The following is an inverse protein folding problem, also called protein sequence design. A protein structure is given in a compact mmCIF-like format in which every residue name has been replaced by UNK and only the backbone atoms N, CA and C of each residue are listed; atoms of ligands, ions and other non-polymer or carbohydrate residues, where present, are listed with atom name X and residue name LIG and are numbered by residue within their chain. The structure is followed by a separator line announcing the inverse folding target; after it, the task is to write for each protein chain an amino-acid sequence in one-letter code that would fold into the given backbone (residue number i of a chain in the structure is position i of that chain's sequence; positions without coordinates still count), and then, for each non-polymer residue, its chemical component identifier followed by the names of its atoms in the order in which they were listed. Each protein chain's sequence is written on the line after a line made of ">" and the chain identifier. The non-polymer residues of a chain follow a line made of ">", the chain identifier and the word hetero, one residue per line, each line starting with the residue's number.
data_IF_437967670511
#
_entry.id   IF_437967670511
#
_cell.length_a   1.000
_cell.length_b   1.000
_cell.length_c   1.000
_cell.angle_alpha   90.00
_cell.angle_beta   90.00
_cell.angle_gamma   90.00
#
_symmetry.space_group_name_H-M   'P 1'
#
loop_
_entity.id
_entity.type
_entity.pdbx_description
1 polymer ?
#
# COMPACT_ATOMS: atom_id res chain seq x y z
N UNK A 1 -0.19 -9.66 16.75
CA UNK A 1 -0.72 -8.56 17.17
C UNK A 1 -0.66 -7.77 15.54
N UNK A 2 0.37 -8.18 14.57
CA UNK A 2 0.60 -7.48 13.04
C UNK A 2 -0.98 -7.71 12.41
N UNK A 3 -2.05 -8.23 12.39
CA UNK A 3 -3.21 -8.03 11.82
C UNK A 3 -3.64 -6.54 11.37
N UNK A 4 -3.47 -5.59 12.38
CA UNK A 4 -3.27 -4.74 12.21
C UNK A 4 -3.04 -3.26 11.05
N UNK A 5 -1.58 -4.14 11.41
CA UNK A 5 -0.51 -3.14 10.42
C UNK A 5 -0.44 -4.22 9.32
N UNK A 6 -1.04 -5.63 8.76
CA UNK A 6 -1.27 -6.38 7.52
C UNK A 6 -2.63 -5.31 6.85
N UNK A 7 -3.51 -5.27 7.92
CA UNK A 7 -4.70 -4.68 7.03
C UNK A 7 -4.35 -2.85 6.68
N UNK A 8 -3.50 -2.16 7.49
CA UNK A 8 -3.36 -1.00 7.01
C UNK A 8 -2.31 -1.15 5.43
N UNK A 9 -1.34 -2.17 6.13
CA UNK A 9 -0.58 -2.17 4.32
C UNK A 9 -1.26 -2.74 3.16
N UNK A 10 -2.32 -3.45 2.96
CA UNK A 10 -3.57 -3.53 2.40
C UNK A 10 -3.86 -2.48 1.73
N UNK A 11 -4.41 -1.90 2.60
CA UNK A 11 -5.11 -0.41 2.54
C UNK A 11 -4.11 0.72 1.88
N UNK A 12 -3.23 0.52 2.03
CA UNK A 12 -1.96 1.75 1.56
C UNK A 12 -1.99 1.49 0.17
N UNK A 13 -1.80 0.09 -0.11
CA UNK A 13 -1.56 -0.76 -1.59
C UNK A 13 -2.36 -0.73 -2.48
N UNK A 14 -3.99 -0.81 -1.66
CA UNK A 14 -5.49 -0.43 -2.64
C UNK A 14 -5.46 0.89 -2.90
N UNK A 15 -5.27 1.81 -1.97
CA UNK A 15 -5.14 3.75 -2.32
C UNK A 15 -3.98 4.08 -3.23
N UNK A 16 -3.02 3.85 -3.25
CA UNK A 16 -1.22 4.36 -3.60
C UNK A 16 -1.23 3.14 -4.99
N UNK A 17 -1.29 1.85 -4.64
CA UNK A 17 -0.91 0.84 -5.86
C UNK A 17 -1.81 -0.02 -6.89
N UNK A 18 -3.05 0.43 -6.65
CA UNK A 18 -4.63 -0.19 -7.31
C UNK A 18 -4.46 0.54 -8.75
N UNK A 19 -4.88 -0.18 -9.74
CA UNK A 19 -4.96 0.38 -11.28
C UNK A 19 -6.10 1.47 -11.20
N UNK A 20 -6.82 1.47 -9.96
CA UNK A 20 -7.83 2.21 -9.96
C UNK A 20 -7.56 3.93 -9.36
N UNK A 21 -6.63 3.81 -8.61
CA UNK A 21 -5.59 4.50 -8.40
C UNK A 21 -4.57 5.29 -9.10
N UNK A 22 -4.28 4.84 -9.84
CA UNK A 22 -3.82 4.83 -11.53
C UNK A 22 -4.18 5.44 -12.45
N UNK A 23 -5.97 5.75 -12.29
CA UNK A 23 -6.50 6.17 -13.49
C UNK A 23 -7.27 7.58 -12.51
N UNK A 24 -7.21 7.50 -11.31
CA UNK A 24 -7.63 8.32 -10.36
C UNK A 24 -7.00 9.28 -9.76
N UNK A 25 -5.65 9.08 -9.57
CA UNK A 25 -4.59 10.01 -8.84
C UNK A 25 -3.68 10.75 -10.02
N UNK A 26 -4.15 10.94 -10.82
CA UNK A 26 -3.12 11.88 -11.95
C UNK A 26 -3.92 13.07 -12.46
N UNK A 27 -3.79 13.96 -11.02
CA UNK A 27 -4.11 15.07 -11.28
C UNK A 27 -4.94 15.63 -12.24
N UNK A 28 -5.87 15.38 -12.55
CA UNK A 28 -6.80 15.46 -13.22
C UNK A 28 -8.12 16.59 -12.83
N UNK A 29 -7.79 17.44 -12.85
CA UNK A 29 -9.08 18.81 -12.92
C UNK A 29 -10.70 18.05 -12.52
N UNK A 30 -10.70 18.15 -11.41
CA UNK A 30 -12.35 17.52 -11.22
C UNK A 30 -13.34 17.69 -12.26
N UNK A 31 -13.29 18.80 -13.20
CA UNK A 31 -14.15 18.59 -14.47
C UNK A 31 -14.10 17.89 -15.62
N UNK A 32 -12.76 17.05 -15.40
CA UNK A 32 -12.92 16.14 -16.34
C UNK A 32 -13.84 14.84 -16.29
N UNK A 33 -13.29 14.40 -14.99
CA UNK A 33 -14.48 13.91 -14.69
C UNK A 33 -15.79 13.81 -14.61
N UNK A 34 -16.13 14.89 -14.47
CA UNK A 34 -17.52 14.94 -14.59
C UNK A 34 -18.27 14.94 -16.14
N UNK A 35 -17.14 15.15 -17.47
CA UNK A 35 -16.78 15.25 -18.72
C UNK A 35 -17.42 13.90 -18.99
N UNK A 36 -16.17 12.77 -18.57
CA UNK A 36 -16.41 11.56 -19.03
C UNK A 36 -17.53 10.69 -18.53
N UNK A 37 -18.25 11.22 -17.31
CA UNK A 37 -19.68 10.33 -16.54
C UNK A 37 -20.95 11.02 -17.10
N UNK A 38 -20.58 11.65 -18.57
CA UNK A 38 -22.37 12.18 -19.18
C UNK A 38 -22.96 13.34 -18.03
N UNK A 39 -22.31 13.77 -17.37
CA UNK A 39 -23.28 14.80 -16.14
C UNK A 39 -24.21 14.03 -15.20
N UNK A 40 -23.63 12.69 -15.25
CA UNK A 40 -24.08 12.21 -13.76
C UNK A 40 -23.46 11.58 -12.93
N UNK A 41 -22.95 12.03 -11.93
CA UNK A 41 -22.62 12.11 -10.05
C UNK A 41 -23.52 10.70 -9.48
N UNK A 42 -22.90 9.64 -10.19
CA UNK A 42 -23.02 8.22 -9.50
C UNK A 42 -22.66 8.34 -7.78
N UNK A 43 -23.55 8.80 -7.02
CA UNK A 43 -23.25 9.32 -5.53
C UNK A 43 -23.13 7.81 -4.46
N UNK A 44 -22.06 7.29 -4.98
CA UNK A 44 -22.32 5.88 -4.52
C UNK A 44 -20.90 6.09 -3.30
N UNK A 45 -21.82 5.71 -2.42
CA UNK A 45 -21.20 5.70 -0.82
C UNK A 45 -19.61 5.64 -0.86
N UNK A 46 -18.76 6.47 -0.34
CA UNK A 46 -18.66 6.88 1.47
C UNK A 46 -17.98 8.17 1.30
N UNK A 47 -19.17 9.13 2.07
CA UNK A 47 -18.40 10.75 1.87
C UNK A 47 -17.25 10.31 3.81
N UNK A 48 -16.26 11.47 3.08
CA UNK A 48 -15.28 12.25 4.09
C UNK A 48 -14.52 11.55 5.18
N UNK A 49 -13.71 12.21 4.70
CA UNK A 49 -12.12 12.28 5.50
C UNK A 49 -11.40 10.88 5.86
N UNK A 50 -10.03 11.13 6.10
CA UNK A 50 -8.77 10.15 6.35
C UNK A 50 -7.93 9.06 5.92
N UNK A 51 -8.61 8.33 4.39
CA UNK A 51 -7.70 7.59 4.09
C UNK A 51 -6.07 7.81 4.06
N UNK A 52 -6.50 8.53 2.97
CA UNK A 52 -4.82 8.99 2.28
C UNK A 52 -3.89 9.40 3.18
N UNK A 53 -3.97 9.85 4.67
CA UNK A 53 -2.76 10.30 5.40
C UNK A 53 -2.28 9.62 5.96
N UNK A 54 -3.17 8.39 6.16
CA UNK A 54 -2.43 7.47 7.01
C UNK A 54 -1.29 6.71 6.11
N UNK A 55 -1.96 5.87 4.54
CA UNK A 55 -1.61 5.94 3.32
C UNK A 55 -0.70 6.05 3.15
N UNK A 56 0.06 7.76 3.43
CA UNK A 56 0.84 8.65 2.80
C UNK A 56 2.00 8.37 4.06
N UNK A 57 1.49 8.43 5.08
CA UNK A 57 2.34 8.20 6.39
C UNK A 57 3.26 6.73 6.02
N UNK A 58 2.70 5.43 5.97
CA UNK A 58 3.20 3.93 5.37
C UNK A 58 3.82 4.52 4.36
N UNK A 59 3.68 4.67 3.65
CA UNK A 59 4.20 5.14 1.92
C UNK A 59 6.03 5.93 2.47
N UNK A 60 5.51 7.01 3.55
CA UNK A 60 6.59 7.71 4.03
C UNK A 60 7.46 6.94 4.93
N UNK A 61 7.02 5.89 5.38
CA UNK A 61 7.90 5.02 6.24
C UNK A 61 8.53 4.37 5.33
N UNK A 62 7.80 3.18 4.47
CA UNK A 62 8.17 2.26 3.65
C UNK A 62 9.44 2.66 2.76
N UNK A 63 9.15 3.80 2.39
CA UNK A 63 10.65 4.53 1.08
C UNK A 63 11.54 5.01 2.14
N UNK A 64 11.54 5.37 3.55
CA UNK A 64 12.58 6.36 4.28
C UNK A 64 13.32 5.33 5.08
N UNK A 65 12.56 4.40 5.92
CA UNK A 65 12.65 3.58 6.68
C UNK A 65 13.07 1.76 6.79
N UNK A 66 12.86 1.29 6.29
CA UNK A 66 12.32 0.26 5.28
C UNK A 66 13.98 -0.05 4.62
N UNK A 67 14.28 -0.94 5.05
CA UNK A 67 15.90 -1.98 4.43
C UNK A 67 15.47 -2.00 2.72
N UNK A 68 16.03 -1.52 1.60
CA UNK A 68 15.28 -1.57 0.38
C UNK A 68 14.99 -3.63 -0.13
N UNK A 69 15.59 -4.24 1.33
CA UNK A 69 15.20 -5.96 0.84
C UNK A 69 13.95 -6.22 1.58
N UNK A 70 13.67 -5.28 2.13
CA UNK A 70 12.48 -5.41 2.92
C UNK A 70 11.01 -4.70 2.23
N UNK A 71 11.40 -3.60 1.30
CA UNK A 71 10.72 -2.87 0.64
C UNK A 71 10.23 -3.92 -0.13
N UNK A 72 11.20 -4.33 -0.97
CA UNK A 72 11.13 -5.65 -2.28
C UNK A 72 10.03 -6.36 -1.84
N UNK A 73 10.00 -7.30 -0.80
CA UNK A 73 8.83 -8.48 0.12
C UNK A 73 7.88 -7.91 0.21
N UNK A 74 7.90 -6.15 0.92
CA UNK A 74 6.10 -5.81 1.14
C UNK A 74 5.84 -5.30 -0.57
N UNK A 75 6.30 -4.74 -1.26
CA UNK A 75 6.03 -4.58 -3.22
C UNK A 75 5.29 -5.04 -3.38
N UNK A 76 5.82 -6.51 -3.29
CA UNK A 76 5.46 -7.77 -4.53
C UNK A 76 4.38 -8.65 -3.05
N UNK A 77 4.35 -8.60 -2.15
CA UNK A 77 3.26 -8.80 -1.28
C UNK A 77 1.85 -7.93 -1.42
N UNK A 78 1.79 -6.72 -1.04
CA UNK A 78 0.80 -6.45 -1.17
C UNK A 78 0.67 -5.50 -2.17
N UNK A 79 1.41 -4.93 -3.49
CA UNK A 79 1.05 -4.78 -4.69
C UNK A 79 0.53 -5.46 -5.66
N UNK A 80 0.95 -7.13 -5.65
CA UNK A 80 0.37 -7.69 -6.24
C UNK A 80 0.07 -9.03 -5.87
N UNK A 81 -1.58 -9.33 -5.17
CA UNK A 81 -2.25 -10.07 -4.51
C UNK A 81 -2.19 -11.22 -5.27
N UNK A 82 -2.49 -11.22 -6.26
CA UNK A 82 -2.75 -12.34 -7.44
C UNK A 82 -1.10 -13.32 -7.60
N UNK A 83 -0.22 -12.70 -7.69
CA UNK A 83 1.23 -13.20 -7.77
C UNK A 83 0.88 -14.51 -7.43
N UNK A 84 1.29 -15.52 -7.68
CA UNK A 84 1.59 -17.38 -7.39
C UNK A 84 2.96 -16.75 -6.22
N UNK A 85 3.10 -17.92 -5.20
CA UNK A 85 3.89 -17.53 -4.14
C UNK A 85 5.59 -17.85 -4.91
N UNK A 86 5.40 -18.81 -6.08
CA UNK A 86 6.74 -19.27 -6.61
C UNK A 86 7.30 -17.84 -7.48
N UNK A 87 5.97 -16.79 -8.14
CA UNK A 87 6.71 -15.24 -8.83
C UNK A 87 7.22 -14.91 -7.33
N UNK A 88 6.16 -14.67 -6.69
CA UNK A 88 7.33 -13.89 -5.16
C UNK A 88 8.42 -14.21 -4.80
N UNK A 89 8.43 -14.93 -4.82
CA UNK A 89 9.73 -15.52 -4.48
C UNK A 89 11.00 -14.96 -5.46
N UNK A 90 11.05 -15.11 -6.48
CA UNK A 90 11.48 -14.62 -7.60
C UNK A 90 11.82 -13.48 -7.97
N UNK A 91 10.84 -12.96 -7.65
CA UNK A 91 10.70 -11.30 -7.79
C UNK A 91 11.54 -10.63 -6.70
N UNK A 92 11.23 -11.00 -5.54
CA UNK A 92 11.94 -10.90 -3.90
C UNK A 92 13.18 -11.58 -3.80
N UNK A 93 13.87 -12.17 -4.59
CA UNK A 93 14.96 -13.01 -4.54
C UNK A 93 15.19 -13.86 -3.37
N UNK A 94 14.39 -14.22 -2.86
CA UNK A 94 14.57 -14.95 -1.38
C UNK A 94 13.92 -15.90 -1.42
N UNK A 95 14.26 -17.35 -0.63
CA UNK A 95 13.71 -18.21 -0.14
C UNK A 95 12.59 -18.07 0.67
N UNK A 96 11.75 -19.15 0.92
CA UNK A 96 10.25 -18.65 1.55
C UNK A 96 10.38 -18.72 3.14
N UNK A 97 11.73 -18.74 3.84
CA UNK A 97 11.74 -18.63 5.07
C UNK A 97 11.80 -17.38 5.33
N UNK A 98 12.82 -16.85 4.36
CA UNK A 98 13.61 -15.61 4.06
C UNK A 98 12.42 -14.41 3.72
N UNK A 99 11.54 -14.67 3.03
CA UNK A 99 10.23 -13.89 2.46
C UNK A 99 9.43 -13.31 3.67
N UNK A 100 8.80 -14.93 4.23
CA UNK A 100 8.21 -14.24 5.74
C UNK A 100 8.57 -13.98 7.08
N UNK A 101 10.25 -14.26 7.17
CA UNK A 101 10.81 -13.19 8.10
C UNK A 101 11.28 -11.88 7.49
N UNK A 102 11.31 -11.42 6.52
CA UNK A 102 11.18 -9.85 5.88
C UNK A 102 9.93 -9.17 6.12
N UNK A 103 8.63 -10.13 5.46
CA UNK A 103 7.71 -9.52 5.80
C UNK A 103 7.46 -9.34 7.07
N UNK A 104 7.95 -10.01 7.94
CA UNK A 104 7.36 -9.84 9.31
C UNK A 104 8.52 -8.81 10.47
N UNK A 105 9.47 -8.79 9.56
CA UNK A 105 10.44 -7.86 9.90
C UNK A 105 10.13 -6.23 9.78
N UNK A 106 9.38 -6.24 8.10
CA UNK A 106 8.95 -4.98 7.75
C UNK A 106 7.55 -4.67 8.74
N UNK A 107 6.75 -5.39 8.94
CA UNK A 107 6.06 -5.04 10.19
C UNK A 107 6.01 -4.34 11.32
N UNK A 108 7.21 -5.22 12.29
CA UNK A 108 7.83 -4.44 12.90
C UNK A 108 7.86 -3.00 12.74
N UNK A 109 8.81 -2.57 11.82
CA UNK A 109 9.59 -1.38 11.94
C UNK A 109 8.24 -0.95 11.23
N UNK A 110 7.33 -0.83 10.27
CA UNK A 110 6.01 0.06 10.38
C UNK A 110 5.39 -0.09 11.81
N UNK A 111 5.12 -1.03 12.24
CA UNK A 111 4.61 -0.73 13.60
C UNK A 111 5.30 0.54 14.81
N UNK A 112 6.65 0.24 14.73
CA UNK A 112 7.59 1.01 15.26
C UNK A 112 7.00 2.45 15.03
N UNK A 113 7.28 3.25 14.09
CA UNK A 113 7.47 4.62 13.06
C UNK A 113 5.55 4.36 12.68
N UNK A 114 4.49 3.56 13.50
CA UNK A 114 2.95 4.35 13.27
C UNK A 114 3.06 4.76 14.93
N UNK A 115 3.28 3.88 15.90
CA UNK A 115 3.31 3.74 17.45
C UNK A 115 3.68 5.13 17.91
N UNK A 116 4.64 6.03 17.35
CA UNK A 116 5.66 6.75 17.66
C UNK A 116 6.77 6.47 18.39
N UNK A 117 7.09 4.96 18.36
CA UNK A 117 8.34 5.32 19.30
C UNK A 117 9.19 5.32 18.45
N UNK A 118 9.16 6.92 18.52
CA UNK A 118 10.68 7.86 17.60
C UNK A 118 11.91 7.13 18.76
N UNK A 119 12.86 6.60 17.74
CA UNK A 119 14.20 6.21 18.59
C UNK A 119 14.62 7.82 18.24
#
# INVERSE_FOLDING_TARGET
>A
MIKTIDMALKQWAQELHSEVAAAGYSGGNMVAMMMESGGQLVRGRRGSRVPLEASLDIERILKKRLDPELMAVVQVHYCQPDASLASRLVQSGCNRNTYYQRLHDAHIVVEHFLLGEAA
#
